data_IF_971755772084
#
_entry.id   IF_971755772084
#
_cell.length_a   1.000
_cell.length_b   1.000
_cell.length_c   1.000
_cell.angle_alpha   90.00
_cell.angle_beta   90.00
_cell.angle_gamma   90.00
#
_symmetry.space_group_name_H-M   'P 1'
#
loop_
_entity.id
_entity.type
_entity.pdbx_description
1 polymer ?
#
# COMPACT_ATOMS: atom_id res chain seq x y z
N UNK A 1 25.50 -17.43 -20.70
CA UNK A 1 25.46 -17.71 -18.91
C UNK A 1 24.42 -17.44 -18.90
N UNK A 2 23.70 -18.90 -18.01
CA UNK A 2 21.74 -18.99 -17.34
C UNK A 2 22.26 -17.91 -16.04
N UNK A 3 21.60 -17.09 -16.16
CA UNK A 3 21.47 -16.20 -14.55
C UNK A 3 21.39 -17.18 -13.64
N UNK A 4 22.00 -17.61 -12.77
CA UNK A 4 21.95 -17.99 -11.50
C UNK A 4 20.31 -17.64 -10.62
N UNK A 5 20.00 -18.14 -10.47
CA UNK A 5 18.53 -18.12 -9.72
C UNK A 5 18.52 -17.21 -8.31
N UNK A 6 18.62 -15.94 -8.64
CA UNK A 6 18.29 -15.36 -7.50
C UNK A 6 16.73 -15.48 -6.48
N UNK A 7 17.57 -16.06 -5.22
CA UNK A 7 16.44 -15.75 -3.99
C UNK A 7 16.64 -14.77 -3.24
N UNK A 8 17.65 -13.61 -3.56
CA UNK A 8 17.59 -12.86 -2.52
C UNK A 8 17.92 -11.64 -3.59
N UNK A 9 17.56 -10.39 -3.34
CA UNK A 9 17.85 -9.33 -3.69
C UNK A 9 18.02 -8.07 -2.14
N UNK A 10 19.19 -7.16 -2.31
CA UNK A 10 19.46 -6.20 -1.15
C UNK A 10 18.51 -5.18 -1.70
N UNK A 11 17.38 -4.71 -0.76
CA UNK A 11 16.69 -3.83 -1.38
C UNK A 11 17.50 -2.48 -2.10
N UNK A 12 18.50 -1.70 -1.84
CA UNK A 12 19.44 -1.01 -2.37
C UNK A 12 19.47 -1.05 -3.81
N UNK A 13 19.22 -2.22 -4.43
CA UNK A 13 19.30 -2.76 -5.73
C UNK A 13 18.11 -2.69 -6.52
N UNK A 14 17.19 -2.33 -5.56
CA UNK A 14 15.99 -2.37 -6.30
C UNK A 14 15.57 -0.68 -6.60
N UNK A 15 15.27 -0.92 -7.69
CA UNK A 15 14.68 0.36 -8.77
C UNK A 15 13.80 0.83 -7.57
N UNK A 16 13.50 2.07 -7.32
CA UNK A 16 12.98 3.00 -6.60
C UNK A 16 11.79 4.16 -7.72
N UNK A 17 10.71 3.69 -7.24
CA UNK A 17 9.70 4.13 -8.81
C UNK A 17 9.14 5.50 -8.08
N UNK A 18 8.98 6.86 -8.71
CA UNK A 18 8.35 7.39 -7.93
C UNK A 18 7.15 7.92 -8.74
N UNK A 19 5.78 8.35 -8.09
CA UNK A 19 4.75 8.28 -8.60
C UNK A 19 3.80 9.41 -8.23
N UNK A 20 3.03 10.22 -8.97
CA UNK A 20 1.79 10.54 -8.12
C UNK A 20 0.39 8.99 -8.29
N UNK A 21 0.32 8.65 -6.65
CA UNK A 21 -0.68 7.61 -6.39
C UNK A 21 -1.70 8.05 -7.13
N UNK A 22 -2.52 7.17 -7.20
CA UNK A 22 -4.09 7.56 -7.48
C UNK A 22 -4.58 8.06 -6.82
N UNK A 23 -4.99 9.60 -6.93
CA UNK A 23 -5.31 10.66 -5.55
C UNK A 23 -6.56 10.47 -6.19
N UNK A 24 -7.63 10.61 -5.14
CA UNK A 24 -8.89 11.35 -5.06
C UNK A 24 -8.68 12.84 -4.61
N UNK A 25 -7.75 13.61 -3.85
CA UNK A 25 -7.72 14.78 -3.81
C UNK A 25 -6.25 15.02 -3.13
N UNK A 26 -5.78 16.49 -3.79
CA UNK A 26 -4.26 16.69 -3.50
C UNK A 26 -3.22 16.00 -4.39
N UNK A 27 -1.91 15.90 -3.48
CA UNK A 27 -0.52 15.70 -3.77
C UNK A 27 -0.59 14.21 -3.58
N UNK A 28 -0.42 13.11 -4.05
CA UNK A 28 -0.30 11.89 -3.71
C UNK A 28 1.19 11.58 -3.95
N UNK A 29 2.16 11.85 -3.73
CA UNK A 29 3.15 11.52 -4.24
C UNK A 29 3.45 10.03 -3.20
N UNK A 30 4.00 8.98 -3.95
CA UNK A 30 4.49 7.74 -3.44
C UNK A 30 5.83 7.42 -3.80
N UNK A 31 7.22 7.36 -3.43
CA UNK A 31 8.20 6.27 -3.36
C UNK A 31 7.83 5.32 -3.16
N UNK A 32 8.48 4.21 -3.62
CA UNK A 32 8.29 2.92 -3.64
C UNK A 32 9.59 1.74 -4.43
N UNK A 33 10.17 0.50 -3.72
CA UNK A 33 10.66 -0.19 -4.15
C UNK A 33 9.89 -1.70 -4.21
N UNK A 34 9.57 -2.26 -4.78
CA UNK A 34 8.73 -3.26 -5.34
C UNK A 34 9.75 -4.79 -5.71
N UNK A 35 9.26 -5.44 -5.08
CA UNK A 35 9.53 -6.92 -5.54
C UNK A 35 8.68 -7.71 -5.52
N UNK A 36 8.36 -9.14 -6.27
CA UNK A 36 7.66 -9.82 -6.76
C UNK A 36 7.98 -11.21 -6.71
N UNK A 37 7.51 -12.29 -6.33
CA UNK A 37 7.94 -13.85 -6.32
C UNK A 37 6.64 -14.31 -7.29
N UNK A 38 6.14 -15.51 -7.00
CA UNK A 38 5.19 -16.48 -7.65
C UNK A 38 3.73 -15.90 -7.25
N UNK A 39 4.05 -16.02 -5.92
CA UNK A 39 2.19 -16.06 -5.11
C UNK A 39 2.10 -14.82 -4.49
N UNK A 40 3.37 -13.90 -4.23
CA UNK A 40 3.42 -12.88 -3.40
C UNK A 40 4.16 -11.47 -4.07
N UNK A 41 4.02 -10.18 -3.35
CA UNK A 41 4.20 -9.40 -3.87
C UNK A 41 5.31 -8.40 -2.64
N UNK A 42 5.87 -7.63 -2.32
CA UNK A 42 6.56 -6.66 -1.18
C UNK A 42 6.57 -5.42 -1.85
N UNK A 43 6.37 -4.61 -1.01
CA UNK A 43 6.64 -3.50 -1.42
C UNK A 43 6.94 -2.64 -0.19
N UNK A 44 8.50 -1.69 -0.45
CA UNK A 44 8.97 -0.25 0.87
C UNK A 44 7.80 0.93 0.05
N UNK A 45 7.19 1.37 1.08
CA UNK A 45 6.26 2.80 0.04
C UNK A 45 6.82 3.99 1.64
N UNK A 46 7.70 5.14 0.58
CA UNK A 46 7.20 6.35 1.56
C UNK A 46 6.34 6.90 0.97
N UNK A 47 5.31 7.43 2.15
CA UNK A 47 4.17 8.32 1.60
C UNK A 47 3.92 9.88 2.56
N UNK A 48 4.51 10.67 1.72
CA UNK A 48 4.99 11.86 1.79
C UNK A 48 3.52 12.71 2.67
N UNK A 49 3.67 13.30 3.29
CA UNK A 49 2.93 14.37 3.96
C UNK A 49 1.82 14.75 2.93
N UNK A 50 0.43 14.72 3.57
CA UNK A 50 -0.46 15.21 2.62
C UNK A 50 -0.99 14.06 1.25
N UNK A 51 -0.49 12.74 1.65
CA UNK A 51 -0.48 11.33 0.64
C UNK A 51 -2.09 10.96 1.05
N UNK A 52 -2.91 11.10 -0.24
CA UNK A 52 -4.34 10.46 0.02
C UNK A 52 -4.90 9.77 -1.15
N UNK A 53 -4.72 8.45 -1.53
CA UNK A 53 -5.17 7.49 -2.48
C UNK A 53 -6.85 7.87 -2.57
N UNK A 54 -7.65 7.54 -3.76
CA UNK A 54 -8.83 7.18 -4.38
C UNK A 54 -8.97 5.95 -3.66
N UNK A 55 -10.74 5.65 -2.90
CA UNK A 55 -11.07 4.18 -2.90
C UNK A 55 -10.63 3.44 -3.75
N UNK A 56 -10.31 2.50 -3.32
CA UNK A 56 -10.11 0.96 -4.58
C UNK A 56 -9.87 -0.24 -4.13
N UNK A 57 -10.25 -1.07 -4.51
CA UNK A 57 -9.97 -2.96 -3.96
C UNK A 57 -9.25 -3.71 -5.03
N UNK A 58 -8.85 -5.11 -4.62
CA UNK A 58 -7.96 -5.74 -5.10
C UNK A 58 -8.15 -7.25 -5.23
N UNK A 59 -8.26 -7.96 -5.67
CA UNK A 59 -8.42 -9.65 -5.55
C UNK A 59 -6.81 -10.12 -4.84
N UNK A 60 -6.63 -9.45 -3.84
CA UNK A 60 -5.28 -9.86 -2.91
C UNK A 60 -5.54 -9.68 -1.30
N UNK A 61 -4.80 -10.56 -0.57
CA UNK A 61 -4.73 -9.71 0.63
C UNK A 61 -3.65 -8.82 0.57
N UNK A 62 -4.00 -8.07 1.67
CA UNK A 62 -2.65 -6.98 1.59
C UNK A 62 -2.20 -7.20 3.14
N UNK A 63 -1.36 -6.98 3.54
CA UNK A 63 -0.54 -6.50 5.05
C UNK A 63 0.51 -5.56 4.73
N UNK A 64 0.19 -4.72 6.29
CA UNK A 64 1.04 -3.05 6.16
C UNK A 64 1.42 -3.49 7.65
N UNK A 65 3.09 -3.08 7.12
CA UNK A 65 3.68 -2.89 8.62
C UNK A 65 3.97 -1.44 8.45
N UNK A 66 3.87 -0.92 9.29
CA UNK A 66 4.27 0.76 9.65
C UNK A 66 5.68 0.93 9.99
N UNK A 67 6.60 1.13 9.38
CA UNK A 67 8.06 1.30 10.08
C UNK A 67 8.55 2.47 10.60
N UNK A 68 7.81 3.79 10.14
CA UNK A 68 7.61 4.92 10.28
C UNK A 68 7.09 5.89 10.40
N UNK A 69 6.77 6.87 11.17
CA UNK A 69 5.85 7.70 10.77
C UNK A 69 4.08 7.32 11.58
N UNK A 70 3.60 7.95 10.95
CA UNK A 70 1.73 7.46 10.93
C UNK A 70 1.12 7.51 9.87
N UNK A 71 -0.27 7.06 9.80
CA UNK A 71 -0.94 6.91 8.63
C UNK A 71 -2.49 6.22 8.70
N UNK A 72 -3.37 7.52 7.94
CA UNK A 72 -4.41 6.43 8.04
C UNK A 72 -4.72 5.49 6.97
N UNK A 73 -5.60 4.17 7.59
CA UNK A 73 -6.22 3.28 6.89
C UNK A 73 -7.74 3.20 6.96
N UNK A 74 -8.45 3.54 6.01
CA UNK A 74 -9.65 3.15 5.70
C UNK A 74 -9.93 2.10 4.86
N UNK A 75 -10.72 1.00 5.39
CA UNK A 75 -11.30 -0.25 5.10
C UNK A 75 -12.66 -0.44 5.60
N UNK A 76 -13.49 -0.73 4.09
CA UNK A 76 -14.51 -1.31 4.43
C UNK A 76 -15.59 -0.38 5.49
N UNK A 77 -15.47 1.15 5.14
CA UNK A 77 -16.11 2.29 5.95
C UNK A 77 -15.92 2.46 7.05
N UNK A 78 -14.61 2.06 7.39
CA UNK A 78 -14.18 2.39 9.15
C UNK A 78 -12.69 2.99 8.74
N UNK A 79 -11.98 3.64 9.52
CA UNK A 79 -10.43 4.83 9.49
C UNK A 79 -9.88 4.06 10.72
N UNK A 80 -8.74 3.75 10.64
CA UNK A 80 -7.67 2.99 11.68
C UNK A 80 -6.44 4.33 11.52
N UNK A 81 -5.98 4.58 12.39
CA UNK A 81 -5.11 5.57 12.82
C UNK A 81 -3.69 4.68 13.11
N UNK A 82 -2.61 4.33 12.05
CA UNK A 82 -1.33 3.61 12.41
C UNK A 82 -0.71 4.33 12.80
N UNK A 83 0.31 3.58 13.48
CA UNK A 83 1.79 4.04 13.68
C UNK A 83 2.52 3.20 13.56
N UNK A 84 4.39 3.56 14.11
CA UNK A 84 5.32 3.00 14.17
C UNK A 84 4.77 1.52 14.80
N UNK A 85 5.21 0.60 14.47
CA UNK A 85 4.75 -0.57 14.70
C UNK A 85 3.71 -1.12 14.73
N UNK A 86 2.62 -0.79 13.88
CA UNK A 86 1.30 -1.59 14.21
C UNK A 86 1.70 -2.21 12.50
N UNK A 87 0.47 -2.89 12.69
CA UNK A 87 0.31 -4.00 11.62
C UNK A 87 -1.10 -4.01 11.52
N UNK A 88 -1.89 -3.40 9.74
CA UNK A 88 -2.80 -3.81 9.38
C UNK A 88 -3.22 -4.44 7.90
N UNK A 89 -4.09 -5.04 8.63
CA UNK A 89 -4.54 -6.27 7.58
C UNK A 89 -5.83 -5.33 6.43
N UNK A 90 -5.55 -5.81 5.12
CA UNK A 90 -6.40 -5.54 4.19
C UNK A 90 -6.96 -6.74 3.79
N UNK A 91 -8.41 -6.95 4.06
CA UNK A 91 -8.79 -8.06 3.28
C UNK A 91 -9.17 -7.81 1.65
N UNK A 92 -8.66 -9.04 0.92
CA UNK A 92 -9.28 -9.19 -0.45
C UNK A 92 -10.72 -8.60 -0.81
N UNK A 93 -10.79 -7.65 -1.51
CA UNK A 93 -11.86 -7.03 -2.27
C UNK A 93 -12.44 -6.43 -1.51
N UNK A 94 -12.06 -4.99 -0.66
CA UNK A 94 -12.39 -5.22 0.47
C UNK A 94 -11.94 -3.59 -0.06
N UNK A 95 -12.85 -2.27 -0.14
CA UNK A 95 -12.85 -1.04 -0.69
C UNK A 95 -12.00 -0.22 0.27
N UNK A 96 -11.03 0.44 -0.41
CA UNK A 96 -9.97 0.98 1.14
C UNK A 96 -9.19 1.77 0.39
N UNK A 97 -8.56 3.00 1.51
CA UNK A 97 -7.65 4.01 0.74
C UNK A 97 -6.79 4.49 1.90
N UNK A 98 -5.63 5.65 1.41
CA UNK A 98 -4.76 5.58 2.97
C UNK A 98 -4.91 7.20 2.77
N UNK A 99 -4.53 7.69 3.88
CA UNK A 99 -4.54 9.21 3.92
C UNK A 99 -3.38 9.39 5.03
N UNK A 100 -2.26 10.26 5.00
CA UNK A 100 -1.01 10.55 5.34
C UNK A 100 -1.45 11.95 5.77
N UNK A 101 -1.48 12.56 7.18
CA UNK A 101 -2.08 13.52 7.80
C UNK A 101 -1.18 14.49 8.57
N UNK A 102 -0.29 13.37 8.57
CA UNK A 102 0.74 14.37 9.81
C UNK A 102 1.93 15.04 8.83
N UNK A 103 2.61 15.39 9.73
CA UNK A 103 3.96 16.69 8.57
C UNK A 103 4.49 15.41 8.22
N UNK A 104 5.07 14.53 8.47
CA UNK A 104 6.20 13.22 8.49
C UNK A 104 5.97 12.77 7.38
N UNK A 105 6.66 11.60 6.59
CA UNK A 105 6.51 10.87 5.54
C UNK A 105 6.08 9.61 6.74
N UNK A 106 5.47 8.71 5.83
CA UNK A 106 5.30 7.39 6.98
C UNK A 106 5.49 6.34 5.77
N UNK A 107 6.24 5.80 6.17
CA UNK A 107 7.26 4.49 5.68
C UNK A 107 6.55 3.10 6.18
N UNK A 108 6.18 2.78 5.17
CA UNK A 108 5.04 1.15 5.12
C UNK A 108 5.26 0.19 4.68
N UNK A 109 5.82 -0.86 4.86
CA UNK A 109 6.08 -2.46 4.05
C UNK A 109 4.93 -2.88 3.93
N UNK A 110 4.33 -3.16 2.73
CA UNK A 110 3.43 -3.52 2.42
C UNK A 110 3.68 -5.27 1.93
N UNK A 111 2.97 -6.38 1.81
CA UNK A 111 2.83 -7.81 1.04
C UNK A 111 1.17 -8.12 0.50
N UNK A 112 1.34 -8.44 -0.52
CA UNK A 112 0.20 -8.61 -1.32
C UNK A 112 0.49 -10.33 -1.79
N UNK A 113 -0.70 -10.73 -1.34
CA UNK A 113 -0.67 -12.40 -1.84
C UNK A 113 -2.54 -12.50 -2.72
N UNK A 114 -2.53 -13.10 -3.66
CA UNK A 114 -1.35 -13.27 -4.41
C UNK A 114 -0.57 -11.71 -5.40
N UNK A 115 0.27 -11.50 -5.54
CA UNK A 115 1.28 -10.29 -6.24
C UNK A 115 -0.05 -9.04 -6.80
N UNK A 116 0.32 -7.93 -6.32
CA UNK A 116 -0.06 -6.56 -6.53
C UNK A 116 0.38 -6.35 -8.25
N UNK A 117 -0.09 -6.02 -9.38
CA UNK A 117 0.16 -5.50 -10.39
C UNK A 117 0.89 -4.15 -10.45
N UNK A 118 2.13 -4.32 -10.75
CA UNK A 118 3.26 -3.15 -11.24
C UNK A 118 2.90 -2.61 -12.20
N UNK A 119 2.15 -1.48 -12.15
CA UNK A 119 1.52 -0.76 -13.87
C UNK A 119 2.65 -0.01 -14.33
N UNK A 120 4.20 0.25 -13.45
CA UNK A 120 4.75 0.86 -14.37
C UNK A 120 6.29 -0.13 -14.54
N UNK A 121 6.21 -0.99 -14.57
CA UNK A 121 6.92 -2.34 -14.83
C UNK A 121 8.18 -2.08 -14.00
N UNK A 122 8.07 -1.79 -12.88
CA UNK A 122 9.43 -1.12 -12.00
C UNK A 122 9.61 -2.59 -11.01
N UNK A 123 8.55 -3.28 -10.77
CA UNK A 123 8.66 -4.22 -9.95
C UNK A 123 9.65 -5.09 -10.17
N UNK A 124 10.66 -5.70 -9.43
CA UNK A 124 11.96 -6.41 -9.71
C UNK A 124 11.66 -8.06 -9.33
N UNK A 125 11.33 -9.19 -10.32
CA UNK A 125 11.41 -10.27 -10.26
C UNK A 125 12.85 -10.66 -9.21
N UNK A 126 11.76 -11.31 -8.69
CA UNK A 126 12.80 -13.01 -7.54
C UNK A 126 12.10 -14.23 -7.27
N UNK A 127 12.50 -14.49 -9.13
CA UNK A 127 11.83 -15.33 -9.27
C UNK A 127 13.51 -16.48 -9.39
N UNK A 128 12.85 -18.31 -9.20
CA UNK A 128 13.93 -18.92 -9.29
C UNK A 128 14.14 -19.94 -10.80
N UNK A 129 14.80 -21.04 -10.93
CA UNK A 129 15.11 -21.04 -12.38
C UNK A 129 13.39 -21.88 -12.93
N UNK A 130 12.70 -22.49 -12.24
CA UNK A 130 11.62 -23.16 -12.34
C UNK A 130 10.62 -22.50 -12.65
N UNK A 131 10.96 -20.96 -12.54
CA UNK A 131 9.21 -20.40 -12.22
C UNK A 131 9.32 -19.59 -13.14
N UNK A 132 8.09 -19.53 -14.11
CA UNK A 132 8.24 -19.28 -15.27
C UNK A 132 7.24 -17.58 -14.82
N UNK A 133 7.87 -16.69 -14.78
CA UNK A 133 7.33 -15.17 -14.92
C UNK A 133 6.11 -14.88 -16.06
N UNK A 134 5.24 -15.81 -17.02
CA UNK A 134 4.37 -15.46 -17.92
C UNK A 134 3.01 -16.09 -17.16
N UNK A 135 3.52 -17.20 -15.79
CA UNK A 135 2.37 -17.68 -15.59
C UNK A 135 2.50 -16.83 -13.91
N UNK A 136 3.04 -15.94 -13.51
CA UNK A 136 2.70 -15.18 -11.91
C UNK A 136 1.01 -14.44 -12.91
N UNK A 137 -0.13 -14.80 -11.57
CA UNK A 137 -1.17 -13.46 -11.40
C UNK A 137 -0.56 -12.50 -10.84
N UNK A 138 -0.73 -11.65 -11.59
CA UNK A 138 -0.78 -10.42 -10.74
C UNK A 138 -2.42 -9.68 -10.55
N UNK A 139 -2.92 -9.64 -9.06
CA UNK A 139 -4.24 -8.79 -9.21
C UNK A 139 -3.88 -7.22 -9.26
N UNK A 140 -4.90 -6.52 -10.12
CA UNK A 140 -5.10 -5.50 -10.83
C UNK A 140 -5.74 -4.27 -9.17
N UNK A 141 -5.24 -3.12 -8.97
CA UNK A 141 -6.09 -2.17 -8.46
C UNK A 141 -7.46 -1.86 -8.88
N UNK A 142 -8.76 -2.12 -8.51
CA UNK A 142 -10.21 -1.36 -9.18
C UNK A 142 -10.50 -0.28 -8.93
N UNK A 143 -10.67 1.15 -9.20
CA UNK A 143 -11.01 2.03 -8.72
C UNK A 143 -12.27 1.86 -8.11
N UNK A 144 -12.93 2.56 -7.26
CA UNK A 144 -14.16 2.40 -6.48
C UNK A 144 -14.52 4.19 -6.26
N UNK A 145 -15.59 3.99 -7.02
CA UNK A 145 -16.27 5.83 -7.45
C UNK A 145 -17.10 5.72 -6.09
N UNK A 146 -16.80 6.32 -4.90
CA UNK A 146 -17.51 6.78 -4.07
C UNK A 146 -17.86 8.08 -4.15
N UNK A 147 -19.13 8.53 -3.30
CA UNK A 147 -19.59 10.01 -2.94
C UNK A 147 -18.09 10.89 -2.14
N UNK A 148 -17.75 11.83 -2.82
CA UNK A 148 -17.12 12.66 -1.61
C UNK A 148 -17.25 13.02 -0.65
N UNK A 149 -18.72 13.67 -0.07
CA UNK A 149 -19.41 13.54 1.01
C UNK A 149 -19.57 11.98 1.83
N UNK A 150 -19.46 10.75 1.16
CA UNK A 150 -19.52 9.75 1.68
C UNK A 150 -18.24 9.51 2.39
N UNK A 151 -16.89 9.84 1.73
CA UNK A 151 -15.60 9.42 1.99
C UNK A 151 -15.22 10.88 3.02
N UNK A 152 -15.88 11.65 2.76
CA UNK A 152 -15.39 13.18 3.80
C UNK A 152 -16.18 12.78 5.22
N UNK A 153 -17.28 11.75 4.99
CA UNK A 153 -17.66 11.57 6.31
C UNK A 153 -17.24 10.48 7.21
N UNK A 154 -16.59 9.37 6.12
CA UNK A 154 -15.68 8.63 6.82
C UNK A 154 -14.96 8.67 7.49
N UNK A 155 -14.42 9.66 6.89
CA UNK A 155 -12.24 10.27 7.42
C UNK A 155 -12.78 11.18 8.55
N UNK A 156 -14.20 11.99 8.37
CA UNK A 156 -14.20 12.71 9.94
C UNK A 156 -14.55 12.03 11.49
N UNK A 157 -15.07 10.87 10.91
CA UNK A 157 -16.01 9.86 11.91
C UNK A 157 -14.47 9.19 12.92
N UNK A 158 -13.62 8.83 11.74
CA UNK A 158 -12.09 8.23 12.00
C UNK A 158 -11.39 9.00 12.86
N UNK A 159 -11.42 10.21 12.57
CA UNK A 159 -10.68 11.76 12.94
C UNK A 159 -11.58 11.75 14.48
N UNK A 160 -12.18 11.72 14.64
CA UNK A 160 -13.06 11.90 15.59
C UNK A 160 -13.14 10.90 17.16
N UNK A 161 -13.54 9.41 16.31
CA UNK A 161 -13.31 8.16 17.17
C UNK A 161 -11.51 8.46 18.03
N UNK A 162 -11.04 8.66 16.88
CA UNK A 162 -9.47 8.89 17.57
C UNK A 162 -9.11 9.86 18.34
N UNK A 163 -9.40 11.32 18.11
CA UNK A 163 -8.92 11.95 19.29
C UNK A 163 -9.84 12.17 20.74
N UNK A 164 -11.02 11.44 20.53
CA UNK A 164 -11.99 10.98 21.36
C UNK A 164 -10.57 10.00 22.54
N UNK A 165 -10.14 9.02 21.99
CA UNK A 165 -9.37 8.13 22.28
C UNK A 165 -8.48 8.76 22.94
N UNK A 166 -7.75 9.69 22.68
CA UNK A 166 -6.41 10.14 23.19
C UNK A 166 -6.47 11.06 24.50
N UNK A 167 -8.10 11.27 24.09
CA UNK A 167 -8.22 12.44 25.63
C UNK A 167 -8.67 11.52 26.54
N UNK A 168 -9.28 10.29 26.10
CA UNK A 168 -9.76 9.62 26.99
C UNK A 168 -7.91 8.70 28.05
N UNK A 169 -7.23 8.79 27.33
CA UNK A 169 -5.69 8.41 27.83
C UNK A 169 -4.94 9.39 28.70
#
# INVERSE_FOLDING_TARGET
>A
MADKPQYRVNRRDVKTSERVAMAAVGHSVIKAQKVHGTDTSIMFAERASGYHTSPHMHDCEQMNYIVSGEIYFFVDGRGYRCKAGDIMRIPRNKVHWAWNRGSETAVVFESHSPPLRDRGGDAYPLLGPDDDAGKVQHMANILVKLDQAEIDAIEARAIAEEEGRQAAE
#
